data_IF_792646926280
#
_entry.id   IF_792646926280
#
_cell.length_a   1.000
_cell.length_b   1.000
_cell.length_c   1.000
_cell.angle_alpha   90.00
_cell.angle_beta   90.00
_cell.angle_gamma   90.00
#
_symmetry.space_group_name_H-M   'P 1'
#
loop_
_entity.id
_entity.type
_entity.pdbx_description
1 polymer ?
#
# COMPACT_ATOMS: atom_id res chain seq x y z
N UNK A 1 -1.43 -4.27 16.52
CA UNK A 1 -0.41 -5.55 17.36
C UNK A 1 0.56 -5.07 17.74
N UNK A 2 0.64 -4.69 19.58
CA UNK A 2 1.37 -4.77 20.49
C UNK A 2 1.63 -3.37 20.57
N UNK A 3 0.97 -2.74 21.26
CA UNK A 3 1.42 -1.27 21.55
C UNK A 3 -0.53 -0.38 20.97
N UNK A 4 -0.15 0.85 21.26
CA UNK A 4 -1.55 1.50 21.01
C UNK A 4 -0.78 2.26 19.15
N UNK A 5 -2.19 2.33 18.61
CA UNK A 5 -1.84 3.39 17.40
C UNK A 5 -1.44 4.77 18.09
N UNK A 6 -0.50 5.13 16.93
CA UNK A 6 -0.29 6.68 16.90
C UNK A 6 -0.68 7.66 16.36
N UNK A 7 -1.19 7.36 15.34
CA UNK A 7 -2.13 8.46 14.29
C UNK A 7 -3.29 8.91 14.87
N UNK A 8 -4.00 10.16 14.32
CA UNK A 8 -4.92 10.36 15.55
C UNK A 8 -6.21 10.22 14.84
N UNK A 9 -5.98 9.86 12.88
CA UNK A 9 -6.93 9.55 12.30
C UNK A 9 -7.93 11.38 11.23
N UNK A 10 -5.93 12.35 11.68
CA UNK A 10 -6.35 13.45 11.14
C UNK A 10 -5.24 13.93 10.35
N UNK A 11 -5.19 14.44 8.97
CA UNK A 11 -3.86 14.89 8.42
C UNK A 11 -3.15 13.51 7.57
N UNK A 12 -2.16 13.61 6.77
CA UNK A 12 -1.47 12.55 6.72
C UNK A 12 -0.92 12.13 8.11
N UNK A 13 0.10 10.97 7.19
CA UNK A 13 0.97 10.05 8.35
C UNK A 13 2.27 10.81 8.09
N UNK A 14 2.88 10.42 9.01
CA UNK A 14 4.33 11.00 9.37
C UNK A 14 5.40 11.23 8.16
N UNK A 15 5.45 10.14 7.72
CA UNK A 15 6.29 9.81 5.87
C UNK A 15 5.84 10.81 5.29
N UNK A 16 4.73 11.45 5.20
CA UNK A 16 4.07 11.77 3.86
C UNK A 16 4.23 12.76 3.55
N UNK A 17 4.86 13.92 2.60
CA UNK A 17 5.29 15.04 2.13
C UNK A 17 3.36 15.60 1.52
N UNK A 18 3.19 16.37 2.11
CA UNK A 18 1.30 16.40 1.48
C UNK A 18 1.79 17.99 0.49
N UNK A 19 3.19 18.27 0.38
CA UNK A 19 3.26 18.87 -0.86
C UNK A 19 3.99 18.34 -1.98
N UNK A 20 3.74 16.92 -2.23
CA UNK A 20 4.41 16.54 -3.20
C UNK A 20 3.61 16.80 -4.55
N UNK A 21 4.72 17.25 -5.44
CA UNK A 21 4.68 17.54 -6.94
C UNK A 21 3.48 16.41 -7.32
N UNK A 22 1.77 16.43 -8.02
CA UNK A 22 1.15 15.15 -8.54
C UNK A 22 1.49 15.60 -10.07
N UNK A 23 1.34 14.56 -10.65
CA UNK A 23 1.58 14.01 -12.23
C UNK A 23 2.72 13.66 -12.65
N UNK A 24 3.27 13.78 -13.70
CA UNK A 24 4.51 13.20 -14.63
C UNK A 24 4.57 12.01 -14.95
N UNK A 25 5.74 11.09 -15.32
CA UNK A 25 5.79 9.37 -15.50
C UNK A 25 6.44 8.91 -14.37
N UNK A 26 6.61 7.54 -13.83
CA UNK A 26 7.36 7.08 -13.04
C UNK A 26 7.75 5.64 -13.74
N UNK A 27 8.87 5.29 -14.19
CA UNK A 27 9.02 3.67 -14.51
C UNK A 27 9.98 2.98 -14.07
N UNK A 28 9.42 1.93 -13.30
CA UNK A 28 10.30 1.17 -13.08
C UNK A 28 11.08 0.16 -13.64
N UNK A 29 12.42 -0.71 -13.45
CA UNK A 29 12.68 -1.66 -14.25
C UNK A 29 12.52 -2.86 -12.87
N UNK A 30 12.43 -4.29 -13.87
CA UNK A 30 11.83 -5.69 -13.15
C UNK A 30 12.98 -6.45 -13.76
N UNK A 31 13.75 -7.47 -12.43
CA UNK A 31 14.73 -8.33 -12.90
C UNK A 31 13.26 -9.54 -12.96
N UNK A 32 13.88 -10.25 -14.10
CA UNK A 32 12.41 -11.42 -14.24
C UNK A 32 11.81 -11.34 -15.69
N UNK A 33 10.53 -12.15 -15.27
CA UNK A 33 9.48 -11.68 -16.19
C UNK A 33 8.24 -12.27 -15.12
N UNK A 34 7.02 -12.10 -16.09
CA UNK A 34 5.89 -12.66 -15.84
C UNK A 34 4.89 -13.56 -16.39
N UNK A 35 4.04 -14.12 -16.27
CA UNK A 35 3.04 -15.21 -16.87
C UNK A 35 1.93 -14.88 -16.44
N UNK A 36 1.52 -14.35 -15.51
CA UNK A 36 -0.14 -13.99 -15.29
C UNK A 36 0.12 -12.52 -14.74
N UNK A 37 -1.51 -12.12 -14.79
CA UNK A 37 -1.81 -10.65 -13.96
C UNK A 37 -2.79 -11.16 -12.75
N UNK A 38 -3.09 -12.25 -12.30
CA UNK A 38 -3.65 -12.51 -10.99
C UNK A 38 -2.95 -12.34 -10.04
N UNK A 39 -2.43 -11.45 -9.29
CA UNK A 39 -1.33 -11.55 -7.77
C UNK A 39 -2.07 -12.57 -6.97
N UNK A 40 -3.58 -13.14 -6.90
CA UNK A 40 -4.00 -13.92 -6.10
C UNK A 40 -3.82 -15.45 -6.38
N UNK A 41 -3.26 -15.91 -7.13
CA UNK A 41 -3.18 -16.98 -7.92
C UNK A 41 -2.01 -18.08 -6.81
N UNK A 42 -2.39 -19.02 -6.41
CA UNK A 42 -1.21 -20.35 -6.33
C UNK A 42 -0.26 -20.59 -6.85
N UNK A 43 0.35 -20.59 -8.59
CA UNK A 43 0.64 -21.14 -8.70
C UNK A 43 0.87 -19.66 -10.41
N UNK A 44 2.35 -19.60 -10.56
CA UNK A 44 2.63 -18.50 -11.95
C UNK A 44 3.28 -17.65 -11.02
N UNK A 45 3.70 -16.15 -12.16
CA UNK A 45 4.09 -15.16 -11.40
C UNK A 45 3.56 -13.84 -12.03
N UNK A 46 3.30 -12.89 -10.94
CA UNK A 46 2.30 -11.68 -11.55
C UNK A 46 3.40 -10.49 -10.80
N UNK A 47 3.36 -9.27 -11.58
CA UNK A 47 3.96 -7.86 -11.48
C UNK A 47 3.77 -7.91 -9.85
N UNK A 48 4.43 -7.38 -8.97
CA UNK A 48 4.42 -7.15 -7.49
C UNK A 48 3.31 -6.02 -7.50
N UNK A 49 3.40 -5.23 -8.25
CA UNK A 49 2.49 -3.66 -8.54
C UNK A 49 1.17 -3.69 -8.21
N UNK A 50 1.14 -4.95 -9.44
CA UNK A 50 -0.46 -5.00 -9.03
C UNK A 50 -1.71 -5.19 -8.03
N UNK A 51 -0.39 -5.69 -6.97
CA UNK A 51 -1.38 -5.82 -5.78
C UNK A 51 -1.10 -4.73 -4.93
N UNK A 52 -0.36 -3.35 -5.44
CA UNK A 52 -0.25 -2.20 -4.28
C UNK A 52 -0.72 -1.15 -4.69
N UNK A 53 -0.34 -0.94 -6.63
CA UNK A 53 -1.58 0.27 -7.38
C UNK A 53 -2.78 -0.10 -7.91
N UNK A 54 -3.15 -1.33 -7.96
CA UNK A 54 -4.34 -1.85 -8.45
C UNK A 54 -5.44 -3.01 -7.67
N UNK A 55 -5.13 -2.99 -6.42
CA UNK A 55 -5.77 -3.63 -5.34
C UNK A 55 -6.05 -3.29 -4.23
N UNK A 56 -6.84 -2.74 -3.21
CA UNK A 56 -7.24 -2.03 -1.95
C UNK A 56 -7.36 -2.86 -1.07
N UNK A 57 -6.97 -2.52 0.05
CA UNK A 57 -7.31 -3.41 1.07
C UNK A 57 -8.65 -2.80 2.29
N UNK A 58 -9.10 -2.85 3.15
CA UNK A 58 -10.25 -2.35 3.98
C UNK A 58 -9.48 -1.24 4.60
N UNK A 59 -8.09 -1.79 5.18
CA UNK A 59 -7.54 -0.98 5.84
C UNK A 59 -6.18 -1.21 5.09
N UNK A 60 -5.25 0.42 5.79
CA UNK A 60 -3.49 0.07 4.97
C UNK A 60 -2.99 0.22 6.36
N UNK A 61 -1.89 -0.08 6.68
CA UNK A 61 -0.93 -0.49 7.72
C UNK A 61 0.31 0.77 7.71
N UNK A 62 0.84 1.60 8.55
CA UNK A 62 1.37 2.09 8.81
C UNK A 62 2.83 1.76 8.77
N UNK A 63 3.82 2.19 8.16
CA UNK A 63 5.09 1.71 7.28
C UNK A 63 5.55 2.19 8.91
N UNK A 64 5.76 3.51 9.75
CA UNK A 64 6.38 4.02 11.07
C UNK A 64 5.97 3.14 12.15
N UNK A 65 4.94 2.75 12.12
CA UNK A 65 4.64 1.26 13.32
C UNK A 65 4.81 -0.03 13.52
N UNK A 66 4.90 -0.25 14.25
CA UNK A 66 5.19 -1.77 14.54
C UNK A 66 4.58 -2.39 13.50
N UNK A 67 2.75 -2.05 13.73
CA UNK A 67 1.77 -3.04 13.25
C UNK A 67 0.39 -1.96 13.84
N UNK A 68 -0.05 -0.93 13.05
CA UNK A 68 -0.98 -0.22 12.96
C UNK A 68 -1.79 -0.37 11.96
N UNK A 69 -3.11 -0.74 11.54
CA UNK A 69 -4.09 -0.53 10.05
C UNK A 69 -4.88 0.87 10.59
N UNK A 70 -4.92 1.22 9.58
CA UNK A 70 -5.55 2.71 9.50
C UNK A 70 -6.93 2.65 8.14
N UNK A 71 -8.28 3.08 8.46
CA UNK A 71 -9.35 2.78 7.19
C UNK A 71 -8.75 3.44 6.43
N UNK A 72 -9.19 2.44 4.82
CA UNK A 72 -8.86 2.79 3.51
C UNK A 72 -10.57 2.22 3.01
N UNK A 73 -10.33 1.25 2.33
CA UNK A 73 -11.92 1.58 1.86
C UNK A 73 -13.10 1.12 2.80
N UNK A 74 -12.65 0.77 4.44
CA UNK A 74 -13.37 0.59 5.52
C UNK A 74 -13.59 2.19 5.71
N UNK A 75 -14.54 2.99 6.45
CA UNK A 75 -14.97 3.98 6.99
C UNK A 75 -14.51 4.23 8.41
N UNK A 76 -14.46 2.81 8.90
CA UNK A 76 -14.47 2.26 10.14
C UNK A 76 -13.76 1.11 10.59
N UNK A 77 -12.65 0.52 12.09
CA UNK A 77 -12.21 -0.59 11.85
C UNK A 77 -12.34 -1.31 13.01
#
# INVERSE_FOLDING_TARGET
MIGSAQWDGEGPLSYVNENAPKGGRFTMGHVGSFNSLNPFQIRGQSPYELRVYVHESLGTRSWDEPFSIYGQLASDI
#
